data_IF_136150968468
#
_entry.id   IF_136150968468
#
_cell.length_a   1.000
_cell.length_b   1.000
_cell.length_c   1.000
_cell.angle_alpha   90.00
_cell.angle_beta   90.00
_cell.angle_gamma   90.00
#
_symmetry.space_group_name_H-M   'P 1'
#
loop_
_entity.id
_entity.type
_entity.pdbx_description
1 polymer ?
#
# COMPACT_ATOMS: atom_id res chain seq x y z
N UNK A 1 -17.16 -6.26 -17.41
CA UNK A 1 -15.80 -5.75 -16.79
C UNK A 1 -15.22 -5.18 -15.44
N UNK A 2 -14.60 -6.20 -15.06
CA UNK A 2 -14.29 -6.38 -13.93
C UNK A 2 -13.08 -5.43 -13.22
N UNK A 3 -13.42 -4.48 -11.64
CA UNK A 3 -12.92 -3.48 -11.33
C UNK A 3 -11.61 -4.01 -10.80
N UNK A 4 -10.57 -4.33 -11.00
CA UNK A 4 -9.26 -4.61 -10.46
C UNK A 4 -8.85 -3.34 -9.31
N UNK A 5 -8.21 -4.42 -8.11
CA UNK A 5 -7.63 -3.34 -7.26
C UNK A 5 -6.23 -4.10 -6.80
N UNK A 6 -5.45 -3.10 -6.43
CA UNK A 6 -4.15 -3.52 -6.48
C UNK A 6 -3.91 -3.80 -5.04
N UNK A 7 -3.55 -4.78 -3.99
CA UNK A 7 -2.98 -4.81 -2.89
C UNK A 7 -2.16 -5.16 -2.63
N UNK A 8 -0.99 -4.41 -1.73
CA UNK A 8 0.42 -4.84 -1.74
C UNK A 8 0.27 -4.78 0.16
N UNK A 9 1.23 -5.95 0.13
CA UNK A 9 1.15 -6.61 0.98
C UNK A 9 2.85 -6.87 1.19
N UNK A 10 3.62 -6.59 2.51
CA UNK A 10 4.60 -7.32 2.36
C UNK A 10 4.61 -8.38 3.29
N UNK A 11 4.98 -9.75 3.15
CA UNK A 11 5.33 -10.64 4.66
C UNK A 11 6.67 -10.68 4.31
N UNK A 12 6.71 -10.50 5.91
CA UNK A 12 8.17 -11.75 6.73
C UNK A 12 7.74 -12.74 6.86
N UNK A 13 8.39 -13.84 6.37
CA UNK A 13 7.93 -14.99 6.47
C UNK A 13 8.47 -15.50 8.09
N UNK A 14 7.56 -15.65 8.71
CA UNK A 14 7.38 -16.50 9.98
C UNK A 14 7.24 -18.14 9.69
N UNK A 15 8.70 -18.93 9.53
CA UNK A 15 8.45 -20.55 9.49
C UNK A 15 7.58 -21.11 10.38
N UNK A 16 6.23 -21.48 9.58
CA UNK A 16 5.38 -22.65 9.80
C UNK A 16 3.84 -22.13 10.53
N UNK A 17 3.52 -21.09 9.41
CA UNK A 17 1.90 -21.36 9.96
C UNK A 17 0.91 -21.21 8.46
N UNK A 18 -0.42 -22.31 8.45
CA UNK A 18 -1.28 -22.27 7.59
C UNK A 18 -1.89 -20.77 7.76
N UNK A 19 -1.52 -20.06 6.72
CA UNK A 19 -2.21 -19.06 6.07
C UNK A 19 -4.18 -19.50 6.30
N UNK A 20 -4.79 -18.90 7.18
CA UNK A 20 -6.27 -19.01 7.50
C UNK A 20 -6.30 -17.61 6.85
N UNK A 21 -6.95 -17.46 5.75
CA UNK A 21 -7.48 -16.21 5.15
C UNK A 21 -8.60 -15.12 6.06
N UNK A 22 -8.19 -14.20 5.97
CA UNK A 22 -9.39 -13.27 6.56
C UNK A 22 -10.28 -12.81 5.04
N UNK A 23 -11.54 -13.10 5.57
CA UNK A 23 -12.50 -12.16 5.22
C UNK A 23 -12.25 -11.16 4.65
N UNK A 24 -12.95 -10.89 3.01
CA UNK A 24 -12.73 -9.88 2.12
C UNK A 24 -12.98 -8.54 2.70
N UNK A 25 -12.74 -7.37 3.03
CA UNK A 25 -13.38 -6.03 2.95
C UNK A 25 -14.09 -6.16 2.03
N UNK A 26 -15.20 -6.26 1.90
CA UNK A 26 -16.46 -6.02 0.70
C UNK A 26 -16.18 -4.69 -0.12
N UNK A 27 -15.57 -4.68 -0.98
CA UNK A 27 -15.54 -3.80 -1.94
C UNK A 27 -15.80 -4.50 -3.67
N UNK A 28 -16.57 -4.98 -4.09
CA UNK A 28 -16.44 -5.81 -5.26
C UNK A 28 -16.05 -6.19 -6.12
N UNK A 29 -14.93 -6.60 -6.08
CA UNK A 29 -14.38 -7.63 -7.11
C UNK A 29 -12.56 -7.91 -6.60
N UNK A 30 -12.56 -8.90 -6.56
CA UNK A 30 -11.41 -9.99 -6.35
C UNK A 30 -10.78 -9.59 -4.97
N UNK A 31 -10.56 -11.23 -4.56
CA UNK A 31 -10.08 -11.43 -2.99
C UNK A 31 -8.96 -10.89 -2.65
N UNK A 32 -9.22 -9.94 -1.69
CA UNK A 32 -7.63 -9.37 -1.16
C UNK A 32 -7.14 -9.80 -0.17
N UNK A 33 -5.95 -10.34 -0.34
CA UNK A 33 -4.75 -10.89 0.48
C UNK A 33 -4.97 -10.61 1.27
N UNK A 34 -4.46 -11.07 2.48
CA UNK A 34 -5.18 -10.30 4.39
C UNK A 34 -3.93 -10.34 4.36
N UNK A 35 -2.44 -9.77 3.86
CA UNK A 35 -1.45 -9.11 4.25
C UNK A 35 -1.01 -7.72 3.92
N UNK A 36 -1.90 -7.20 3.11
CA UNK A 36 -2.10 -5.77 2.47
C UNK A 36 -2.79 -4.56 3.64
N UNK A 37 -1.48 -3.58 3.85
CA UNK A 37 -1.35 -2.46 4.26
C UNK A 37 -2.42 -1.45 3.44
N UNK A 38 -2.06 -1.38 2.39
CA UNK A 38 -2.52 -0.21 1.01
C UNK A 38 -2.99 -1.15 0.38
N UNK A 39 -4.57 -0.47 -0.14
CA UNK A 39 -5.40 -0.76 -1.46
C UNK A 39 -5.36 -0.54 -2.14
N UNK A 40 -5.76 -0.42 -3.60
CA UNK A 40 -5.73 0.99 -5.09
C UNK A 40 -6.91 0.25 -5.51
N UNK A 41 -8.05 0.98 -5.27
CA UNK A 41 -9.06 0.63 -6.10
C UNK A 41 -8.94 1.02 -7.91
N UNK A 42 -9.80 0.48 -8.60
CA UNK A 42 -9.95 1.05 -10.08
C UNK A 42 -10.14 2.74 -10.01
N UNK A 43 -10.95 2.69 -9.29
CA UNK A 43 -11.32 4.50 -8.88
C UNK A 43 -10.35 4.91 -8.87
N UNK A 44 -8.98 4.87 -8.24
CA UNK A 44 -7.79 5.31 -7.98
C UNK A 44 -7.80 5.67 -6.39
N UNK A 45 -8.92 5.58 -5.63
CA UNK A 45 -8.95 5.28 -4.26
C UNK A 45 -7.64 4.51 -3.88
N UNK A 46 -7.24 5.15 -2.49
CA UNK A 46 -6.38 4.53 -1.97
C UNK A 46 -6.98 3.96 -0.60
N UNK A 47 -7.26 3.12 -0.22
CA UNK A 47 -7.57 2.78 0.90
C UNK A 47 -6.19 2.42 2.23
N UNK A 48 -5.94 2.99 3.14
CA UNK A 48 -4.88 2.55 4.04
C UNK A 48 -5.69 1.74 5.28
N UNK A 49 -5.04 0.30 5.15
CA UNK A 49 -5.45 -0.62 6.71
C UNK A 49 -5.05 -0.41 7.91
N UNK A 50 -5.04 0.72 8.45
CA UNK A 50 -4.86 0.51 10.17
C UNK A 50 -4.87 -0.42 11.04
N UNK A 51 -3.39 -1.16 11.01
CA UNK A 51 -3.29 -1.79 12.31
C UNK A 51 -3.78 -1.67 13.50
N UNK A 52 -3.87 0.01 14.32
CA UNK A 52 -4.21 0.08 15.29
C UNK A 52 -5.12 1.11 15.47
N UNK A 53 -6.05 0.76 16.04
CA UNK A 53 -7.65 1.19 16.37
C UNK A 53 -7.40 2.89 16.93
N UNK A 54 -8.62 3.82 16.45
CA UNK A 54 -8.40 4.88 16.35
C UNK A 54 -9.39 5.45 17.46
N UNK A 55 -9.04 5.76 18.91
CA UNK A 55 -9.51 6.20 19.91
C UNK A 55 -9.77 7.67 19.95
N UNK A 56 -9.60 8.25 19.16
CA UNK A 56 -9.22 9.86 19.43
C UNK A 56 -8.09 10.68 19.32
N UNK A 57 -7.20 9.42 18.91
CA UNK A 57 -5.52 10.39 19.06
C UNK A 57 -5.02 10.16 17.38
N UNK A 58 -5.76 10.62 16.65
CA UNK A 58 -4.95 10.93 15.76
C UNK A 58 -4.57 9.98 14.95
N UNK A 59 -4.69 8.07 15.10
CA UNK A 59 -3.79 7.43 14.50
C UNK A 59 -4.10 7.03 13.12
N UNK A 60 -5.27 6.96 12.45
CA UNK A 60 -5.74 7.16 11.42
C UNK A 60 -5.37 7.72 10.47
N UNK A 61 -4.72 9.12 10.87
CA UNK A 61 -4.77 9.91 9.89
C UNK A 61 -3.08 10.17 10.21
N UNK A 62 -2.34 9.76 11.18
CA UNK A 62 -0.78 9.36 11.05
C UNK A 62 -0.61 8.31 10.55
N UNK A 63 -1.28 6.85 9.87
CA UNK A 63 -1.32 6.34 9.22
C UNK A 63 -1.07 6.34 8.06
N UNK A 64 -2.20 7.11 7.56
CA UNK A 64 -2.49 7.45 6.20
C UNK A 64 -1.64 8.22 5.62
N UNK A 65 -1.01 9.03 6.13
CA UNK A 65 -0.27 10.11 5.70
C UNK A 65 1.37 9.74 5.63
N UNK A 66 1.81 8.76 6.38
CA UNK A 66 2.91 7.90 5.68
C UNK A 66 2.66 7.21 4.73
N UNK A 67 1.69 6.87 4.40
CA UNK A 67 1.57 5.81 3.02
C UNK A 67 1.45 7.17 1.99
N UNK A 68 0.43 7.83 2.29
CA UNK A 68 0.32 9.31 1.54
C UNK A 68 1.69 9.75 0.93
N UNK A 69 2.35 10.24 1.63
CA UNK A 69 3.46 10.80 1.90
C UNK A 69 4.58 10.02 0.29
N UNK A 70 4.60 9.00 0.75
CA UNK A 70 5.45 7.92 -0.08
C UNK A 70 4.92 7.63 -1.57
N UNK A 71 4.22 7.27 -1.48
CA UNK A 71 2.80 6.97 -2.43
C UNK A 71 2.95 8.33 -3.18
N UNK A 72 3.26 9.50 -3.04
CA UNK A 72 2.51 10.53 -3.53
C UNK A 72 1.31 10.94 -3.94
N UNK A 73 0.48 10.07 -2.88
CA UNK A 73 -1.17 10.35 -3.12
C UNK A 73 -1.59 11.50 -3.24
N UNK A 74 -3.11 11.61 -4.29
CA UNK A 74 -3.82 13.13 -3.60
C UNK A 74 -4.69 12.67 -2.83
N UNK A 75 -4.60 13.48 -1.36
CA UNK A 75 -5.39 13.20 0.26
C UNK A 75 -6.91 13.00 -0.37
N UNK A 76 -7.33 13.49 -1.16
CA UNK A 76 -8.55 13.47 -1.22
C UNK A 76 -8.88 11.72 -1.93
N UNK A 77 -8.09 11.65 -1.93
CA UNK A 77 -8.53 9.97 -3.01
C UNK A 77 -8.07 8.98 -1.66
N UNK A 78 -7.98 9.02 -0.59
CA UNK A 78 -6.98 8.39 1.07
C UNK A 78 -8.47 7.91 1.89
N UNK A 79 -7.99 6.89 1.84
CA UNK A 79 -9.05 6.72 3.19
C UNK A 79 -8.48 5.59 4.05
N UNK A 80 -8.92 5.40 5.34
CA UNK A 80 -8.44 4.65 6.18
C UNK A 80 -9.54 3.67 6.82
N UNK A 81 -8.94 2.52 7.08
CA UNK A 81 -10.42 1.25 7.67
C UNK A 81 -9.36 0.76 8.55
N UNK A 82 -9.90 -0.04 9.39
CA UNK A 82 -9.39 -0.57 10.88
C UNK A 82 -8.86 -1.99 10.07
N UNK A 83 -7.66 -2.33 10.52
CA UNK A 83 -7.47 -4.28 9.59
C UNK A 83 -8.59 -5.26 10.59
N UNK A 84 -8.60 -6.34 9.97
CA UNK A 84 -9.17 -6.94 10.35
C UNK A 84 -8.39 -7.67 11.83
N UNK A 85 -8.94 -8.64 12.42
CA UNK A 85 -8.57 -9.47 13.15
C UNK A 85 -7.44 -10.48 12.75
N UNK A 86 -6.02 -9.88 12.63
CA UNK A 86 -5.89 -10.95 12.30
C UNK A 86 -4.02 -10.38 13.21
N UNK A 87 -3.51 -11.09 14.42
CA UNK A 87 -2.39 -10.78 14.86
C UNK A 87 -1.37 -11.23 14.49
N UNK A 88 -1.03 -12.13 13.23
CA UNK A 88 0.18 -12.40 12.94
C UNK A 88 0.55 -11.17 11.92
N UNK A 89 -0.62 -11.04 11.29
CA UNK A 89 0.01 -9.51 10.29
C UNK A 89 -0.09 -7.92 10.95
N UNK A 90 -1.09 -8.03 11.68
CA UNK A 90 -1.27 -6.38 12.24
C UNK A 90 -1.14 -6.43 13.49
N UNK A 91 -0.13 -7.44 14.25
CA UNK A 91 0.35 -7.22 15.58
C UNK A 91 1.10 -5.46 15.93
N UNK A 92 0.33 -4.92 16.83
CA UNK A 92 1.99 -3.71 17.46
C UNK A 92 3.20 -4.73 17.85
N UNK A 93 3.78 -4.06 16.94
CA UNK A 93 5.58 -4.76 16.95
C UNK A 93 6.04 -4.96 18.39
N UNK A 94 5.48 -3.82 19.15
CA UNK A 94 5.74 -3.71 20.95
C UNK A 94 5.28 -4.41 21.73
N UNK A 95 3.94 -4.75 21.33
CA UNK A 95 3.06 -5.90 22.07
C UNK A 95 3.15 -7.04 21.91
N UNK A 96 3.42 -7.39 20.60
CA UNK A 96 2.91 -9.03 20.28
C UNK A 96 1.93 -9.07 19.82
N UNK A 97 1.04 -8.38 20.05
CA UNK A 97 -0.58 -8.63 19.76
C UNK A 97 -1.02 -7.64 18.93
N UNK A 98 -2.38 -7.90 18.74
CA UNK A 98 -3.19 -6.69 18.58
C UNK A 98 -3.76 -5.80 19.17
N UNK A 99 -3.24 -4.38 19.46
CA UNK A 99 -3.49 -3.55 20.32
C UNK A 99 -2.83 -1.75 20.17
N UNK A 100 -3.64 -0.95 20.75
CA UNK A 100 -3.76 0.69 20.45
C UNK A 100 -3.21 0.96 22.18
N UNK A 101 -1.79 1.44 22.31
CA UNK A 101 -1.60 1.85 24.00
C UNK A 101 -0.42 2.28 23.51
N UNK A 102 0.33 3.07 25.23
CA UNK A 102 1.38 3.33 25.01
C UNK A 102 2.01 4.17 24.10
N UNK A 103 1.14 4.87 23.63
CA UNK A 103 1.92 5.81 22.23
C UNK A 103 3.29 5.40 21.52
N UNK A 104 2.60 3.69 21.53
CA UNK A 104 3.33 3.24 20.42
C UNK A 104 3.00 3.43 19.52
N UNK A 105 1.98 3.27 18.57
CA UNK A 105 1.27 3.63 17.75
C UNK A 105 1.59 3.86 16.24
N UNK A 106 1.83 5.32 16.09
CA UNK A 106 3.16 5.63 14.86
C UNK A 106 4.12 5.18 14.92
N UNK A 107 5.19 5.21 16.36
CA UNK A 107 6.19 4.81 16.27
C UNK A 107 6.48 3.61 15.98
N UNK A 108 5.95 2.42 16.39
CA UNK A 108 6.67 0.90 15.79
C UNK A 108 5.28 0.73 14.04
N UNK A 109 4.87 1.65 13.95
CA UNK A 109 4.28 1.54 12.53
C UNK A 109 5.00 2.52 11.54
N UNK A 110 5.84 3.21 11.76
CA UNK A 110 6.57 4.49 11.03
C UNK A 110 6.76 3.71 9.89
N UNK A 111 8.17 3.27 9.76
CA UNK A 111 8.68 2.39 9.04
C UNK A 111 7.77 1.41 8.20
N UNK A 112 7.10 0.54 8.77
CA UNK A 112 6.24 0.08 7.68
C UNK A 112 5.25 0.21 7.51
N UNK A 113 4.37 1.46 7.50
CA UNK A 113 3.69 1.95 6.90
C UNK A 113 4.54 2.90 5.11
N UNK A 114 5.67 3.58 5.69
CA UNK A 114 6.53 4.24 4.33
C UNK A 114 6.93 3.58 3.45
N UNK A 115 7.03 2.14 3.89
CA UNK A 115 7.60 0.90 2.67
C UNK A 115 6.31 0.49 2.19
N UNK A 116 5.48 0.16 2.16
CA UNK A 116 4.28 0.14 2.04
C UNK A 116 3.69 1.07 0.93
N UNK A 117 3.88 2.36 1.07
CA UNK A 117 3.77 3.55 -0.05
C UNK A 117 4.81 3.40 -0.66
N UNK A 118 5.91 3.66 -0.81
CA UNK A 118 7.09 2.99 -1.62
C UNK A 118 6.51 1.70 -2.35
N UNK A 119 6.36 0.87 -2.08
CA UNK A 119 6.46 -0.06 -2.77
C UNK A 119 4.96 -0.03 -3.75
N UNK A 120 4.13 0.70 -3.12
CA UNK A 120 2.85 1.02 -3.88
C UNK A 120 3.01 2.00 -5.00
N UNK A 121 3.67 2.58 -4.79
CA UNK A 121 4.21 3.76 -5.98
C UNK A 121 5.30 2.95 -6.93
N UNK A 122 6.29 1.89 -6.26
CA UNK A 122 7.46 1.28 -7.47
C UNK A 122 6.08 0.11 -8.77
N UNK A 123 5.18 -0.60 -7.68
CA UNK A 123 4.41 -1.05 -8.57
C UNK A 123 3.70 -0.24 -9.75
N UNK A 124 2.85 0.72 -9.37
CA UNK A 124 2.56 1.66 -10.11
C UNK A 124 3.29 2.44 -11.45
N UNK A 125 4.41 2.80 -11.05
CA UNK A 125 5.26 3.12 -12.10
C UNK A 125 5.90 2.44 -13.15
N UNK A 126 6.44 0.73 -11.81
CA UNK A 126 6.42 -0.33 -13.39
C UNK A 126 5.40 -0.91 -14.13
N UNK A 127 4.01 -0.95 -13.91
CA UNK A 127 2.78 -0.79 -14.37
C UNK A 127 2.72 0.00 -15.16
N UNK A 128 3.13 1.13 -15.17
CA UNK A 128 3.08 2.47 -16.17
C UNK A 128 4.05 2.36 -16.90
N UNK A 129 5.20 1.70 -16.94
CA UNK A 129 6.09 1.80 -17.78
C UNK A 129 6.17 0.64 -18.90
N UNK A 130 6.02 -0.69 -18.32
CA UNK A 130 4.91 -1.70 -19.32
C UNK A 130 4.28 -1.09 -20.01
N UNK A 131 3.20 -0.46 -19.61
CA UNK A 131 1.92 0.08 -19.90
C UNK A 131 2.40 0.57 -21.37
N UNK A 132 2.68 1.96 -21.31
CA UNK A 132 3.39 2.49 -21.92
C UNK A 132 4.92 2.66 -22.81
N UNK A 133 5.53 1.80 -22.23
CA UNK A 133 6.60 0.47 -23.48
C UNK A 133 7.88 1.88 -23.23
N UNK A 134 7.92 2.54 -21.65
CA UNK A 134 9.04 3.72 -21.69
C UNK A 134 9.90 2.47 -20.46
N UNK A 135 11.17 3.47 -20.59
CA UNK A 135 11.72 3.35 -18.86
C UNK A 135 10.34 4.00 -17.43
N UNK A 136 11.11 3.00 -16.85
CA UNK A 136 11.01 3.33 -15.48
C UNK A 136 11.19 4.83 -14.59
N UNK A 137 12.45 5.04 -14.69
CA UNK A 137 13.35 6.23 -14.84
C UNK A 137 12.14 7.74 -15.43
N UNK A 138 11.90 7.55 -16.27
CA UNK A 138 11.20 8.60 -17.44
C UNK A 138 9.71 8.92 -16.58
N UNK A 139 9.51 7.92 -15.36
CA UNK A 139 8.21 8.09 -15.31
C UNK A 139 7.88 9.09 -13.60
N UNK A 140 7.01 9.86 -13.41
CA UNK A 140 7.19 10.66 -12.49
C UNK A 140 5.82 10.20 -12.19
N UNK A 141 5.38 10.10 -10.44
CA UNK A 141 4.29 10.19 -9.52
C UNK A 141 4.28 11.99 -9.23
N UNK A 142 3.13 12.12 -9.02
CA UNK A 142 2.55 13.60 -8.22
C UNK A 142 1.35 13.53 -8.06
N UNK A 143 0.88 13.86 -6.81
CA UNK A 143 -0.03 14.17 -6.10
C UNK A 143 -1.17 13.40 -6.85
N UNK A 144 -1.54 11.63 -6.93
CA UNK A 144 -2.01 10.79 -7.43
C UNK A 144 -2.03 11.19 -8.87
N UNK A 145 -1.05 11.28 -9.66
CA UNK A 145 -1.13 11.12 -11.41
C UNK A 145 0.33 10.47 -11.20
N UNK A 146 0.35 9.54 -12.52
CA UNK A 146 1.55 9.03 -13.27
C UNK A 146 1.48 9.93 -14.34
N UNK A 147 2.84 10.50 -14.84
CA UNK A 147 3.46 11.13 -15.90
C UNK A 147 4.37 10.73 -16.26
N UNK A 148 4.04 11.06 -17.70
CA UNK A 148 5.69 10.58 -18.94
C UNK A 148 6.00 12.15 -19.67
N UNK A 149 6.69 12.25 -18.82
CA UNK A 149 7.03 13.83 -19.56
C UNK A 149 7.37 13.83 -21.32
N UNK A 150 8.03 13.13 -21.46
CA UNK A 150 8.75 12.78 -22.99
C UNK A 150 7.26 13.11 -23.55
N UNK A 151 6.05 12.32 -23.41
CA UNK A 151 5.50 11.86 -24.02
C UNK A 151 4.35 12.39 -23.69
N UNK A 152 4.46 13.34 -23.04
CA UNK A 152 2.78 13.98 -22.23
C UNK A 152 1.67 12.91 -21.96
N UNK A 153 1.91 11.71 -21.53
CA UNK A 153 0.80 11.24 -21.05
C UNK A 153 0.97 10.92 -19.78
N UNK A 154 -0.47 10.96 -19.06
CA UNK A 154 -1.02 11.09 -17.49
C UNK A 154 -2.18 10.22 -17.66
N UNK A 155 -2.42 9.50 -16.18
CA UNK A 155 -3.10 8.51 -15.86
C UNK A 155 -2.97 8.59 -14.27
N UNK A 156 -4.18 8.27 -13.80
CA UNK A 156 -4.55 7.89 -12.42
C UNK A 156 -4.06 6.70 -11.84
N UNK A 157 -4.21 6.45 -10.67
CA UNK A 157 -3.74 5.30 -10.06
C UNK A 157 -4.45 4.06 -10.76
N UNK A 158 -6.25 4.52 -10.52
CA UNK A 158 -6.64 3.17 -10.98
C UNK A 158 -6.55 2.47 -12.22
N UNK A 159 -5.82 3.43 -13.09
CA UNK A 159 -5.57 2.88 -14.58
C UNK A 159 -4.79 1.37 -14.45
N UNK A 160 -3.64 1.30 -13.38
CA UNK A 160 -2.65 0.59 -13.52
C UNK A 160 -2.64 -0.34 -12.00
N UNK A 161 -3.74 -0.47 -11.08
CA UNK A 161 -4.22 -0.82 -10.03
C UNK A 161 -4.23 -2.33 -10.72
N UNK A 162 -4.71 -2.77 -11.95
CA UNK A 162 -5.04 -4.04 -12.12
C UNK A 162 -3.78 -4.71 -12.88
N UNK A 163 -2.94 -3.66 -13.49
CA UNK A 163 -1.57 -4.49 -14.08
C UNK A 163 -0.82 -4.49 -12.90
N UNK A 164 -0.73 -3.37 -11.88
CA UNK A 164 -0.20 -4.14 -11.11
C UNK A 164 -0.42 -4.93 -10.25
N UNK A 165 -1.27 -5.09 -9.98
CA UNK A 165 -1.56 -6.49 -9.32
C UNK A 165 -1.30 -7.58 -10.19
N UNK A 166 -1.08 -8.03 -11.27
CA UNK A 166 -1.29 -8.70 -12.32
C UNK A 166 0.57 -8.95 -12.56
N UNK A 167 1.58 -7.79 -12.38
CA UNK A 167 2.72 -8.06 -12.09
C UNK A 167 3.30 -7.91 -11.09
N UNK A 168 2.21 -8.65 -10.02
CA UNK A 168 3.17 -8.81 -8.75
C UNK A 168 4.60 -9.19 -8.58
N UNK A 169 5.61 -8.42 -8.29
CA UNK A 169 7.24 -8.62 -7.76
C UNK A 169 6.93 -9.93 -6.70
N UNK A 170 7.67 -10.95 -6.91
CA UNK A 170 8.42 -11.82 -5.70
C UNK A 170 8.97 -10.62 -4.05
N UNK A 171 8.78 -11.52 -3.09
CA UNK A 171 8.68 -10.65 -2.08
C UNK A 171 10.02 -10.44 -1.68
N UNK A 172 10.90 -11.06 -2.14
CA UNK A 172 12.27 -10.96 -2.29
C UNK A 172 12.98 -9.55 -3.03
N UNK A 173 12.00 -9.06 -4.45
CA UNK A 173 12.52 -8.18 -5.11
C UNK A 173 11.46 -6.81 -4.89
N UNK A 174 10.05 -6.91 -3.58
CA UNK A 174 9.79 -6.15 -3.05
C UNK A 174 10.55 -4.74 -2.11
N UNK A 175 11.80 -6.27 -1.28
CA UNK A 175 12.70 -5.79 -0.87
C UNK A 175 13.66 -4.45 -1.18
N UNK A 176 14.11 -4.76 -2.46
CA UNK A 176 14.81 -3.64 -3.31
C UNK A 176 13.81 -2.83 -3.78
N UNK A 177 12.57 -2.30 -3.81
CA UNK A 177 11.95 -1.41 -4.29
C UNK A 177 11.89 -0.99 -3.40
N UNK A 178 11.48 -1.43 -1.82
CA UNK A 178 11.15 -0.87 -0.35
C UNK A 178 12.64 0.26 -0.16
N UNK A 179 13.51 -0.58 -0.93
CA UNK A 179 14.87 0.46 -0.29
C UNK A 179 15.34 2.04 -1.34
N UNK A 180 13.83 2.07 -2.12
CA UNK A 180 13.58 3.46 -2.61
C UNK A 180 13.16 4.12 -1.91
N UNK A 181 13.78 3.99 -0.67
CA UNK A 181 12.06 5.83 0.14
C UNK A 181 12.73 7.28 -0.51
N UNK A 182 11.48 7.85 -1.11
CA UNK A 182 11.74 8.96 -1.36
C UNK A 182 12.04 10.25 -0.63
N UNK A 183 11.55 10.00 0.93
CA UNK A 183 11.67 11.13 1.65
C UNK A 183 12.86 10.83 2.92
N UNK A 184 13.24 9.74 3.32
CA UNK A 184 14.42 9.02 4.08
C UNK A 184 15.30 9.44 3.81
N UNK A 185 15.89 9.97 2.62
CA UNK A 185 17.63 10.48 2.10
C UNK A 185 17.91 11.95 2.50
#
# INVERSE_FOLDING_TARGET
VGAGALVIGAYLPSTGALARSAAPIASGAAALDANAFVQIGADGVVTVISKHTEVGQGVYTGMATLVAEELDADWAQVRVVAAPVDTNVYKNLAFGFQGTGGSSSVANAYEQMRRMGAMARALLVQAAAQSWKTSAQEITVQAGKIRHAASGREAGFGEFAALAEAGRVPAQDARALSAAYHYLQ
#
